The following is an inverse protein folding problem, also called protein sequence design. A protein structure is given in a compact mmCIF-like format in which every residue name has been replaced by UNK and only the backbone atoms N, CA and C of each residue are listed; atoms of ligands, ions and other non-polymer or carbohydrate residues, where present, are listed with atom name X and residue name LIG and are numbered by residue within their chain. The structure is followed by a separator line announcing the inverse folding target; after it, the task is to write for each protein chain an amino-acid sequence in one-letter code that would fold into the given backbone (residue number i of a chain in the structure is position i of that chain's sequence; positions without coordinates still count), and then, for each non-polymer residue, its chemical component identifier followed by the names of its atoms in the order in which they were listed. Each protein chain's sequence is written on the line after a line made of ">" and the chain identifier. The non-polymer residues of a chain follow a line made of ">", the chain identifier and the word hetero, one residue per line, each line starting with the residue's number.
data_IF_887966279972
#
_entry.id   IF_887966279972
#
_cell.length_a   1.000
_cell.length_b   1.000
_cell.length_c   1.000
_cell.angle_alpha   90.00
_cell.angle_beta   90.00
_cell.angle_gamma   90.00
#
_symmetry.space_group_name_H-M   'P 1'
#
loop_
_entity.id
_entity.type
_entity.pdbx_description
1 polymer ?
#
# COMPACT_ATOMS: atom_id res chain seq x y z
N UNK A 1 -7.04 -17.26 24.26
CA UNK A 1 -7.78 -17.29 22.85
C UNK A 1 -6.67 -16.49 21.88
N UNK A 2 -6.73 -17.60 20.71
CA UNK A 2 -6.37 -16.62 19.36
C UNK A 2 -6.02 -15.69 19.07
N UNK A 3 -4.59 -15.91 19.12
CA UNK A 3 -3.28 -15.48 18.04
C UNK A 3 -2.91 -15.98 16.92
N UNK A 4 -3.19 -17.38 16.95
CA UNK A 4 -3.28 -17.92 15.35
C UNK A 4 -4.29 -17.34 14.41
N UNK A 5 -5.30 -17.10 14.93
CA UNK A 5 -6.56 -16.89 14.10
C UNK A 5 -6.09 -15.30 12.99
N UNK A 6 -5.70 -14.82 14.28
CA UNK A 6 -5.26 -13.20 13.35
C UNK A 6 -3.67 -13.41 12.38
N UNK A 7 -2.91 -13.87 12.80
CA UNK A 7 -1.66 -14.22 12.18
C UNK A 7 -1.84 -14.61 10.32
N UNK A 8 -3.04 -16.04 10.52
CA UNK A 8 -3.37 -16.65 9.40
C UNK A 8 -4.15 -15.92 8.28
N UNK A 9 -4.97 -14.73 9.41
CA UNK A 9 -5.87 -14.34 8.48
C UNK A 9 -5.00 -13.11 7.44
N UNK A 10 -4.25 -12.57 8.44
CA UNK A 10 -3.23 -11.63 7.61
C UNK A 10 -2.39 -11.97 6.51
N UNK A 11 -1.96 -12.86 6.83
CA UNK A 11 -1.42 -14.18 5.35
C UNK A 11 -2.13 -14.02 4.62
N UNK A 12 -3.13 -14.55 4.65
CA UNK A 12 -4.28 -14.96 3.59
C UNK A 12 -5.13 -13.67 2.83
N UNK A 13 -4.83 -12.35 3.65
CA UNK A 13 -5.19 -11.17 2.95
C UNK A 13 -3.97 -10.67 2.03
N UNK A 14 -3.02 -10.99 2.68
CA UNK A 14 -1.53 -10.70 1.75
C UNK A 14 -1.49 -11.78 0.40
N UNK A 15 -1.92 -12.88 0.69
CA UNK A 15 -1.27 -14.06 -0.30
C UNK A 15 -2.63 -13.58 -1.81
N UNK A 16 -4.04 -13.38 -1.39
CA UNK A 16 -4.62 -13.14 -2.10
C UNK A 16 -4.51 -11.42 -2.51
N UNK A 17 -4.21 -10.49 -2.05
CA UNK A 17 -3.31 -8.94 -2.94
C UNK A 17 -2.19 -9.37 -3.86
N UNK A 18 -1.51 -10.40 -3.13
CA UNK A 18 -0.35 -10.52 -4.34
C UNK A 18 -0.92 -11.57 -5.64
N UNK A 19 -1.97 -12.09 -5.55
CA UNK A 19 -2.86 -13.37 -6.41
C UNK A 19 -3.37 -12.13 -7.96
N UNK A 20 -4.38 -11.64 -7.12
CA UNK A 20 -5.06 -10.34 -7.52
C UNK A 20 -4.00 -9.07 -8.52
N UNK A 21 -2.90 -8.99 -7.96
CA UNK A 21 -2.20 -7.63 -8.48
C UNK A 21 -1.27 -8.52 -9.69
N UNK A 22 -0.87 -9.61 -9.44
CA UNK A 22 -0.23 -10.54 -10.77
C UNK A 22 -1.35 -10.75 -11.46
N UNK A 23 -2.49 -11.27 -11.31
CA UNK A 23 -3.52 -11.37 -12.51
C UNK A 23 -3.60 -9.93 -13.01
N UNK A 24 -3.69 -9.03 -12.30
CA UNK A 24 -4.11 -7.52 -13.27
C UNK A 24 -2.67 -7.41 -13.86
N UNK A 25 -1.42 -7.71 -13.58
CA UNK A 25 -0.50 -7.97 -14.24
C UNK A 25 -0.40 -8.54 -15.63
N UNK A 26 -0.53 -9.73 -15.11
CA UNK A 26 -1.08 -10.62 -16.62
C UNK A 26 -1.64 -10.31 -17.55
N UNK A 27 -2.77 -9.57 -17.23
CA UNK A 27 -4.10 -9.12 -18.14
C UNK A 27 -3.90 -7.57 -18.05
N UNK A 28 -3.25 -7.35 -18.10
CA UNK A 28 -2.88 -5.87 -18.25
C UNK A 28 -4.00 -4.67 -17.73
N UNK A 29 -5.09 -5.41 -17.16
CA UNK A 29 -5.65 -5.11 -16.58
C UNK A 29 -5.22 -3.81 -15.21
N UNK A 30 -6.04 -2.25 -15.20
CA UNK A 30 -5.44 -1.60 -13.90
C UNK A 30 -6.62 -1.46 -12.93
N UNK A 31 -7.80 -2.49 -13.29
CA UNK A 31 -8.77 -2.35 -12.70
C UNK A 31 -9.28 -3.83 -11.99
N UNK A 32 -9.87 -3.77 -10.64
CA UNK A 32 -10.28 -5.06 -10.38
C UNK A 32 -11.42 -5.99 -11.64
N UNK A 33 -11.10 -6.87 -11.98
CA UNK A 33 -11.83 -7.99 -12.60
C UNK A 33 -13.09 -8.19 -11.94
N UNK A 34 -14.37 -7.99 -12.80
CA UNK A 34 -15.87 -8.72 -11.51
C UNK A 34 -15.62 -9.75 -11.11
N UNK A 35 -14.84 -10.98 -11.85
CA UNK A 35 -14.69 -11.94 -11.02
C UNK A 35 -14.10 -12.10 -9.54
N UNK A 36 -12.92 -11.29 -9.48
CA UNK A 36 -12.27 -11.10 -7.99
C UNK A 36 -13.32 -10.40 -6.63
N UNK A 37 -14.63 -9.88 -7.56
CA UNK A 37 -15.53 -9.59 -6.46
C UNK A 37 -15.87 -10.32 -5.11
N UNK A 38 -16.36 -11.48 -5.65
CA UNK A 38 -16.62 -12.35 -4.17
C UNK A 38 -15.38 -13.02 -3.25
N UNK A 39 -13.86 -12.74 -3.84
CA UNK A 39 -12.90 -13.09 -2.79
C UNK A 39 -12.69 -11.31 -2.30
N UNK A 40 -12.94 -10.89 -3.04
CA UNK A 40 -12.05 -9.30 -2.46
C UNK A 40 -13.38 -9.12 -1.10
N UNK A 41 -14.84 -9.38 -1.30
CA UNK A 41 -15.83 -9.42 -0.73
C UNK A 41 -15.53 -10.07 0.79
N UNK A 42 -15.04 -10.79 0.62
CA UNK A 42 -15.19 -11.97 1.60
C UNK A 42 -13.87 -11.58 2.48
N UNK A 43 -12.54 -11.66 2.19
CA UNK A 43 -11.52 -11.14 2.77
C UNK A 43 -11.13 -9.90 2.95
N UNK A 44 -11.93 -9.00 1.92
CA UNK A 44 -11.25 -7.72 2.85
C UNK A 44 -12.62 -6.66 2.58
N UNK A 45 -13.61 -6.96 2.78
CA UNK A 45 -15.10 -6.36 3.24
C UNK A 45 -15.01 -5.40 1.43
N UNK A 46 -15.04 -5.57 0.58
CA UNK A 46 -14.94 -5.30 -0.36
C UNK A 46 -13.71 -4.54 -1.35
N UNK A 47 -14.15 -3.46 -2.14
CA UNK A 47 -13.04 -2.91 -3.30
C UNK A 47 -12.49 -1.79 -2.24
N UNK A 48 -13.09 -1.21 -1.35
CA UNK A 48 -12.67 -0.59 -0.36
C UNK A 48 -11.34 -0.93 0.72
N UNK A 49 -11.87 -2.14 1.15
CA UNK A 49 -10.79 -2.87 2.13
C UNK A 49 -9.31 -3.39 1.15
N UNK A 50 -9.97 -3.54 -0.03
CA UNK A 50 -8.77 -3.75 -0.98
C UNK A 50 -8.10 -2.93 -1.06
N UNK A 51 -8.90 -1.74 -1.69
CA UNK A 51 -7.32 -0.51 -2.42
C UNK A 51 -6.99 -0.35 -0.71
N UNK A 52 -7.51 0.72 0.47
CA UNK A 52 -6.61 0.17 1.60
C UNK A 52 -5.53 -0.48 1.69
N UNK A 53 -6.03 -1.90 1.51
CA UNK A 53 -4.41 -2.98 1.83
C UNK A 53 -3.18 -2.34 0.52
N UNK A 54 -3.89 -2.28 -0.61
CA UNK A 54 -2.67 -1.88 -1.38
C UNK A 54 -2.27 -0.73 -0.94
N UNK A 55 -3.03 0.38 -0.60
CA UNK A 55 -2.26 2.12 -0.68
C UNK A 55 -1.86 1.37 0.77
N UNK A 56 -1.72 0.46 1.94
CA UNK A 56 -0.73 0.28 2.59
C UNK A 56 0.77 -0.47 2.63
N UNK A 57 0.45 -1.12 1.35
CA UNK A 57 1.68 -1.61 0.70
C UNK A 57 2.71 -0.79 0.40
N UNK A 58 2.19 0.06 -0.92
CA UNK A 58 2.75 1.29 -0.87
C UNK A 58 3.27 2.01 -0.04
N UNK A 59 2.55 2.90 0.44
CA UNK A 59 3.18 3.40 1.77
C UNK A 59 3.79 3.10 2.39
N UNK A 60 3.94 1.32 2.86
CA UNK A 60 5.14 1.58 3.51
C UNK A 60 6.33 1.21 2.88
N UNK A 61 6.24 0.86 1.70
CA UNK A 61 7.33 1.22 0.89
C UNK A 61 8.12 1.94 0.47
N UNK A 62 7.45 2.91 0.49
CA UNK A 62 7.73 4.66 0.41
C UNK A 62 8.62 4.88 1.54
N UNK A 63 7.67 4.67 2.88
CA UNK A 63 8.43 5.14 4.05
C UNK A 63 9.72 4.65 4.23
N UNK A 64 9.93 2.75 4.01
CA UNK A 64 10.89 2.02 4.01
C UNK A 64 12.13 2.61 3.75
N UNK A 65 11.56 2.89 2.13
CA UNK A 65 12.24 3.35 1.34
C UNK A 65 13.22 4.50 1.33
N UNK A 66 12.50 6.21 1.81
CA UNK A 66 12.62 6.99 1.94
C UNK A 66 13.56 7.32 3.53
N UNK A 67 13.12 6.31 4.59
CA UNK A 67 14.28 6.14 5.85
C UNK A 67 15.91 5.60 5.36
N UNK A 68 15.62 4.57 4.60
CA UNK A 68 17.20 4.27 4.02
C UNK A 68 17.70 5.20 3.14
N UNK A 69 17.20 5.94 2.26
CA UNK A 69 17.56 7.49 1.69
C UNK A 69 17.81 8.48 2.55
N UNK A 70 17.61 8.92 3.89
CA UNK A 70 18.15 9.69 5.03
C UNK A 70 18.81 9.17 5.34
N UNK A 71 18.78 7.61 6.09
CA UNK A 71 20.42 7.02 6.27
C UNK A 71 21.57 7.40 5.90
N UNK A 72 21.11 7.11 4.61
CA UNK A 72 22.39 7.48 3.70
C UNK A 72 22.58 9.37 2.84
N UNK A 73 22.00 10.12 3.72
CA UNK A 73 22.02 11.58 3.62
C UNK A 73 21.41 11.50 2.01
N UNK A 74 20.94 11.25 1.49
CA UNK A 74 20.22 11.30 0.22
C UNK A 74 18.90 11.35 0.01
N UNK A 75 17.98 11.37 1.22
CA UNK A 75 16.99 11.61 1.52
C UNK A 75 15.82 12.85 0.64
N UNK A 76 15.85 12.66 -0.52
CA UNK A 76 14.91 13.18 -1.53
C UNK A 76 13.70 11.92 -1.55
N UNK A 77 12.36 12.38 -0.67
CA UNK A 77 10.89 12.53 -1.14
C UNK A 77 11.02 11.61 -2.63
N UNK A 78 11.41 12.91 -3.44
CA UNK A 78 11.05 12.64 -5.01
C UNK A 78 11.47 11.16 -5.64
N UNK A 79 13.08 11.04 -5.49
CA UNK A 79 13.49 9.74 -5.96
C UNK A 79 13.24 9.09 -4.83
N UNK A 80 12.46 8.84 -3.44
CA UNK A 80 12.11 7.90 -3.02
C UNK A 80 10.61 7.30 -3.67
N UNK A 81 9.92 8.14 -4.14
CA UNK A 81 8.76 8.14 -4.85
C UNK A 81 9.12 7.47 -6.33
N UNK A 82 9.90 7.69 -6.83
CA UNK A 82 10.05 7.12 -8.26
C UNK A 82 10.75 5.56 -8.33
N UNK A 83 11.63 5.37 -7.07
CA UNK A 83 12.33 4.30 -7.06
C UNK A 83 11.14 2.95 -6.99
N UNK A 84 10.17 3.22 -5.82
CA UNK A 84 9.08 2.39 -5.26
C UNK A 84 8.27 2.72 -6.45
N UNK A 85 7.99 3.34 -7.69
CA UNK A 85 7.48 3.05 -8.45
C UNK A 85 7.87 2.32 -9.79
N UNK A 86 8.97 2.42 -10.28
CA UNK A 86 9.65 1.64 -10.24
C UNK A 86 9.77 0.02 -10.60
N UNK A 87 9.71 -0.04 -8.84
CA UNK A 87 9.60 -1.44 -8.29
C UNK A 87 8.74 -2.04 -8.07
N UNK A 88 7.55 -1.35 -8.02
CA UNK A 88 5.73 -1.95 -8.01
C UNK A 88 5.52 -0.96 -8.90
N UNK A 89 5.11 -0.62 -10.45
CA UNK A 89 4.35 -0.62 -11.27
C UNK A 89 3.35 -0.32 -11.31
N UNK A 90 2.89 -1.85 -11.48
CA UNK A 90 1.24 -2.06 -11.73
C UNK A 90 0.44 -2.11 -9.97
N UNK A 91 1.48 -2.08 -8.86
CA UNK A 91 0.37 -1.14 -7.92
C UNK A 91 0.47 0.01 -7.69
N UNK A 92 1.26 0.82 -8.19
CA UNK A 92 0.40 2.17 -8.63
C UNK A 92 0.01 2.66 -9.31
N UNK A 93 -0.12 1.82 -10.68
CA UNK A 93 -1.41 1.69 -11.80
C UNK A 93 -2.45 1.50 -11.62
N UNK A 94 -2.71 0.48 -10.54
CA UNK A 94 -3.93 0.53 -10.27
C UNK A 94 -4.46 1.36 -9.20
N UNK A 95 -3.71 1.35 -8.61
CA UNK A 95 -4.14 3.03 -7.32
C UNK A 95 -4.44 4.43 -7.86
N UNK A 96 -3.74 4.36 -9.04
CA UNK A 96 -3.91 5.78 -9.80
C UNK A 96 -5.26 5.01 -10.50
N UNK A 97 -5.87 4.31 -10.91
CA UNK A 97 -6.89 4.16 -11.75
C UNK A 97 -8.27 4.21 -10.55
N UNK A 98 -8.18 4.13 -9.66
CA UNK A 98 -9.07 4.52 -8.46
C UNK A 98 -8.54 5.64 -7.11
N UNK A 99 -8.23 6.60 -7.91
CA UNK A 99 -7.82 7.97 -7.12
C UNK A 99 -8.87 8.82 -7.10
N UNK A 100 -10.28 8.72 -7.63
CA UNK A 100 -11.64 9.10 -7.24
C UNK A 100 -12.28 8.78 -5.83
N UNK A 101 -11.84 7.41 -5.57
CA UNK A 101 -12.56 6.31 -4.75
C UNK A 101 -11.94 7.13 -3.13
N UNK A 102 -13.86 7.44 -2.67
CA UNK A 102 -13.05 8.07 -0.90
C UNK A 102 -12.79 6.68 0.27
N UNK A 103 -12.86 5.71 0.10
CA UNK A 103 -11.81 4.83 0.40
C UNK A 103 -10.48 4.59 0.68
N UNK A 104 -10.27 4.69 -0.89
CA UNK A 104 -8.57 5.16 -1.34
C UNK A 104 -8.18 6.61 -0.64
N UNK A 105 -9.27 7.31 -0.68
CA UNK A 105 -8.57 8.85 -0.70
C UNK A 105 -8.38 8.97 0.68
N UNK A 106 -9.41 8.43 1.70
CA UNK A 106 -8.95 8.40 3.37
C UNK A 106 -7.97 6.83 4.05
N UNK A 107 -7.82 5.99 3.03
CA UNK A 107 -6.56 5.31 3.15
C UNK A 107 -5.36 6.16 3.14
N UNK A 108 -5.10 6.93 2.08
CA UNK A 108 -3.95 7.69 1.63
C UNK A 108 -3.72 9.07 2.94
N UNK A 109 -4.59 9.29 3.22
CA UNK A 109 -4.54 10.30 4.14
C UNK A 109 -4.07 10.32 5.71
N UNK A 110 -4.76 8.82 6.26
CA UNK A 110 -4.22 8.19 7.43
C UNK A 110 -2.53 7.97 7.17
N UNK A 111 -2.12 7.31 6.25
CA UNK A 111 -0.63 7.57 5.68
C UNK A 111 -0.06 8.64 5.74
N UNK A 112 -0.25 9.68 5.39
CA UNK A 112 0.14 10.86 5.19
C UNK A 112 0.59 11.48 6.74
N UNK A 113 -0.56 11.40 7.20
CA UNK A 113 -0.73 11.89 8.95
C UNK A 113 0.38 10.92 9.65
N UNK A 114 0.23 9.57 9.38
CA UNK A 114 1.18 8.75 10.20
C UNK A 114 3.14 9.17 9.40
N UNK A 115 3.06 9.57 8.81
CA UNK A 115 4.40 10.12 8.23
C UNK A 115 4.75 11.31 8.91
N UNK A 116 3.95 11.84 8.65
CA UNK A 116 3.91 13.83 8.71
C UNK A 116 4.20 13.15 10.44
N UNK A 117 3.65 12.40 11.40
CA UNK A 117 3.98 12.61 12.98
C UNK A 117 5.03 11.73 13.08
N UNK A 118 5.93 10.91 12.69
CA UNK A 118 6.93 10.29 12.63
C UNK A 118 8.30 10.70 12.89
N UNK A 119 8.21 11.79 11.18
CA UNK A 119 9.19 12.25 10.64
C UNK A 119 9.76 13.76 11.59
N UNK A 120 8.29 14.33 12.63
CA UNK A 120 8.16 15.03 13.06
C UNK A 120 9.04 15.59 14.55
N UNK A 121 8.96 13.75 14.71
CA UNK A 121 9.53 13.33 16.15
C UNK A 121 10.43 12.91 16.04
N UNK A 122 11.36 12.72 14.59
CA UNK A 122 12.86 12.22 14.65
C UNK A 122 13.53 13.94 14.52
N UNK A 123 13.09 14.74 13.74
CA UNK A 123 13.50 16.11 14.24
C UNK A 123 14.05 16.58 14.96
N UNK A 124 13.02 16.24 16.43
CA UNK A 124 12.95 16.80 17.66
C UNK A 124 14.19 15.71 18.11
N UNK A 125 14.63 14.48 18.30
CA UNK A 125 15.89 14.32 18.52
C UNK A 125 17.21 14.45 18.20
N UNK A 126 17.28 15.00 17.34
CA UNK A 126 18.36 15.42 16.30
C UNK A 126 18.96 16.59 16.71
N UNK A 127 17.93 17.73 17.55
CA UNK A 127 18.59 18.53 18.17
C UNK A 127 18.98 19.07 19.88
#
# INVERSE_FOLDING_TARGET
>A
MSTLSRSAAVRRRRTLARVVLRDLEETGATTVPPWWEPEIEQEFGGLGGFLAELSRQWWTAYAAHLDALLELGAGDPAQAWRDVTEQMPWLRAVLDSYAGEAALAEAERRHCDVLRWTTRREARRAA
#
